data_IF_934688393343
#
_entry.id   IF_934688393343
#
_cell.length_a   1.000
_cell.length_b   1.000
_cell.length_c   1.000
_cell.angle_alpha   90.00
_cell.angle_beta   90.00
_cell.angle_gamma   90.00
#
_symmetry.space_group_name_H-M   'P 1'
#
loop_
_entity.id
_entity.type
_entity.pdbx_description
1 polymer ?
#
# COMPACT_ATOMS: atom_id res chain seq x y z
N UNK A 1 19.02 -54.62 32.16
CA UNK A 1 19.19 -53.13 30.77
C UNK A 1 19.24 -51.87 31.85
N UNK A 2 20.09 -52.05 32.63
CA UNK A 2 20.82 -50.92 32.40
C UNK A 2 20.79 -48.95 32.18
N UNK A 3 20.48 -48.47 32.95
CA UNK A 3 19.53 -47.13 33.58
C UNK A 3 20.35 -46.15 32.83
N UNK A 4 22.08 -46.33 32.65
CA UNK A 4 22.60 -45.44 31.66
C UNK A 4 22.34 -45.58 30.25
N UNK A 5 21.58 -46.55 29.84
CA UNK A 5 20.75 -46.23 28.65
C UNK A 5 19.87 -45.09 28.58
N UNK A 6 18.73 -44.28 29.30
CA UNK A 6 17.97 -43.91 29.82
C UNK A 6 18.23 -42.41 29.76
N UNK A 7 19.26 -42.08 30.47
CA UNK A 7 20.35 -41.00 30.21
C UNK A 7 21.18 -40.37 29.12
N UNK A 8 21.35 -41.38 28.34
CA UNK A 8 21.99 -41.56 27.28
C UNK A 8 20.63 -41.12 26.28
N UNK A 9 19.85 -41.39 26.49
CA UNK A 9 18.57 -41.11 25.19
C UNK A 9 18.23 -40.16 25.68
N UNK A 10 17.59 -39.66 27.38
CA UNK A 10 17.21 -38.21 27.53
C UNK A 10 18.43 -36.79 26.96
N UNK A 11 19.56 -37.24 27.12
CA UNK A 11 20.32 -36.04 26.60
C UNK A 11 20.51 -36.24 24.95
N UNK A 12 20.34 -37.21 24.25
CA UNK A 12 20.24 -36.91 22.83
C UNK A 12 19.27 -36.32 22.21
N UNK A 13 17.81 -36.42 22.96
CA UNK A 13 16.55 -35.85 22.43
C UNK A 13 16.81 -34.55 23.37
N UNK A 14 17.37 -33.73 24.04
CA UNK A 14 17.73 -32.38 23.96
C UNK A 14 18.71 -32.14 23.05
N UNK A 15 20.02 -31.99 22.71
CA UNK A 15 20.80 -31.98 21.69
C UNK A 15 19.69 -31.85 20.36
N UNK A 16 19.22 -32.82 20.32
CA UNK A 16 17.76 -32.74 19.13
C UNK A 16 17.09 -31.05 18.90
N UNK A 17 16.80 -31.19 20.14
CA UNK A 17 15.89 -29.68 20.79
C UNK A 17 16.33 -28.60 20.62
N UNK A 18 17.81 -28.44 20.95
CA UNK A 18 18.38 -27.05 20.42
C UNK A 18 18.97 -27.09 19.56
N UNK A 19 19.44 -27.83 18.52
CA UNK A 19 19.68 -27.84 17.11
C UNK A 19 18.03 -27.46 16.44
N UNK A 20 17.42 -28.00 16.49
CA UNK A 20 16.20 -27.16 15.78
C UNK A 20 15.76 -26.02 16.36
N UNK A 21 15.70 -25.15 17.54
CA UNK A 21 15.55 -24.35 18.15
C UNK A 21 17.18 -23.36 17.50
N UNK A 22 17.87 -24.01 17.59
CA UNK A 22 18.84 -22.79 16.79
C UNK A 22 18.73 -22.83 15.12
N UNK A 23 18.21 -23.92 14.24
CA UNK A 23 17.90 -23.66 12.97
C UNK A 23 16.61 -22.85 12.65
N UNK A 24 15.58 -22.39 13.64
CA UNK A 24 15.04 -21.81 13.54
C UNK A 24 15.21 -20.12 14.02
N UNK A 25 16.39 -20.28 15.06
CA UNK A 25 16.78 -18.87 15.18
C UNK A 25 17.53 -18.22 14.20
N UNK A 26 18.33 -19.14 13.33
CA UNK A 26 18.89 -18.75 12.29
C UNK A 26 18.07 -18.53 10.80
N UNK A 27 16.88 -19.28 10.89
CA UNK A 27 16.04 -18.88 9.89
C UNK A 27 15.17 -17.41 10.10
N UNK A 28 14.59 -17.15 11.47
CA UNK A 28 14.20 -15.98 11.79
C UNK A 28 15.15 -14.92 11.90
N UNK A 29 16.57 -14.75 11.61
CA UNK A 29 17.69 -13.94 12.33
C UNK A 29 17.76 -13.49 11.45
N UNK A 30 18.14 -14.67 9.94
CA UNK A 30 18.57 -14.05 8.47
C UNK A 30 17.70 -13.50 7.88
N UNK A 31 16.05 -13.65 8.00
CA UNK A 31 15.25 -13.15 7.74
C UNK A 31 15.28 -11.49 8.03
N UNK A 32 15.81 -10.56 7.66
CA UNK A 32 15.57 -9.22 8.15
C UNK A 32 13.83 -9.30 8.27
N UNK A 33 13.09 -9.26 9.09
CA UNK A 33 11.73 -8.59 9.61
C UNK A 33 11.80 -7.65 9.34
N UNK A 34 11.91 -6.60 9.06
CA UNK A 34 11.69 -5.17 8.44
C UNK A 34 10.62 -5.33 7.65
N UNK A 35 11.09 -6.26 6.05
CA UNK A 35 10.23 -5.98 5.23
C UNK A 35 9.15 -6.13 5.14
N UNK A 36 8.31 -7.30 5.94
CA UNK A 36 7.17 -7.66 5.70
C UNK A 36 6.50 -6.91 6.20
N UNK A 37 6.66 -6.73 7.88
CA UNK A 37 5.85 -5.63 8.78
C UNK A 37 5.57 -4.18 7.74
N UNK A 38 6.60 -3.08 7.91
CA UNK A 38 6.62 -2.60 6.63
C UNK A 38 6.02 -2.20 5.56
N UNK A 39 6.02 -3.16 4.44
CA UNK A 39 5.04 -3.84 3.60
C UNK A 39 4.06 -3.32 4.20
N UNK A 40 3.06 -4.01 4.75
CA UNK A 40 1.90 -4.14 5.25
C UNK A 40 1.82 -2.73 5.95
N UNK A 41 2.50 -2.10 6.30
CA UNK A 41 2.19 -0.54 7.16
C UNK A 41 1.77 0.81 6.08
N UNK A 42 3.33 0.52 5.08
CA UNK A 42 2.72 0.78 3.32
C UNK A 42 1.78 1.04 2.63
N UNK A 43 1.32 -0.65 2.66
CA UNK A 43 -0.01 -0.52 1.82
C UNK A 43 -1.19 -0.50 2.44
N UNK A 44 -1.31 -0.11 4.12
CA UNK A 44 -2.25 -0.05 5.19
C UNK A 44 -2.77 1.84 4.54
N UNK A 45 -1.06 2.48 4.50
CA UNK A 45 -1.29 3.89 4.20
C UNK A 45 -1.96 3.92 2.93
N UNK A 46 -1.09 3.44 1.69
CA UNK A 46 -1.63 3.91 0.45
C UNK A 46 -3.83 3.70 0.29
N UNK A 47 -3.69 2.63 0.53
CA UNK A 47 -5.37 2.56 0.60
C UNK A 47 -6.08 3.42 1.50
N UNK A 48 -5.75 3.56 2.85
CA UNK A 48 -6.23 4.80 3.68
C UNK A 48 -6.26 6.64 3.07
N UNK A 49 -4.96 6.39 2.42
CA UNK A 49 -5.08 7.75 1.52
C UNK A 49 -5.79 7.28 0.11
N UNK A 50 -5.92 6.01 -0.39
CA UNK A 50 -7.29 6.40 -1.57
C UNK A 50 -8.61 6.29 -1.18
N UNK A 51 -8.54 5.94 0.04
CA UNK A 51 -10.36 6.32 0.67
C UNK A 51 -10.37 7.43 1.14
N UNK A 52 -9.68 8.19 1.94
CA UNK A 52 -9.27 9.59 2.04
C UNK A 52 -9.81 10.16 0.88
N UNK A 53 -8.74 10.29 -0.15
CA UNK A 53 -9.47 10.78 -1.46
C UNK A 53 -10.48 10.82 -1.82
N UNK A 54 -11.26 9.64 -1.11
CA UNK A 54 -12.98 9.12 -2.56
C UNK A 54 -13.70 10.08 -1.89
N UNK A 55 -13.58 10.13 -0.03
CA UNK A 55 -14.57 10.93 1.21
C UNK A 55 -14.04 12.32 1.01
N UNK A 56 -12.93 12.71 0.29
CA UNK A 56 -12.98 14.19 0.68
C UNK A 56 -13.93 15.08 -0.14
N UNK A 57 -14.64 16.12 0.80
CA UNK A 57 -15.91 16.86 0.52
C UNK A 57 -14.79 18.34 -0.22
N UNK A 58 -15.49 18.24 -1.78
CA UNK A 58 -15.42 19.38 -2.51
C UNK A 58 -16.62 20.23 -2.79
N UNK A 59 -16.54 21.67 -3.03
CA UNK A 59 -17.53 22.32 -3.09
C UNK A 59 -18.96 22.03 -2.73
N UNK A 60 -19.09 22.98 -1.38
CA UNK A 60 -20.31 22.95 -0.39
C UNK A 60 -21.03 21.58 -0.18
N UNK A 61 -20.93 20.53 -0.42
CA UNK A 61 -20.98 19.27 0.10
C UNK A 61 -20.72 17.96 -1.26
N UNK A 62 -20.29 18.15 -2.55
CA UNK A 62 -19.86 17.03 -3.28
C UNK A 62 -18.63 16.00 -3.19
N UNK A 63 -18.77 14.99 -3.01
CA UNK A 63 -17.58 14.36 -2.82
C UNK A 63 -16.78 14.37 -4.08
N UNK A 64 -15.54 13.95 -3.82
CA UNK A 64 -14.59 13.68 -4.75
C UNK A 64 -14.64 12.36 -5.61
N UNK A 65 -15.54 11.42 -5.19
CA UNK A 65 -15.51 10.43 -5.52
C UNK A 65 -16.98 10.29 -6.83
N UNK A 66 -18.03 11.49 -6.34
CA UNK A 66 -18.52 12.38 -7.18
C UNK A 66 -17.62 13.02 -8.47
N UNK A 67 -17.09 14.05 -7.98
CA UNK A 67 -15.87 14.43 -8.78
C UNK A 67 -15.49 13.70 -10.12
N UNK A 68 -14.72 12.76 -9.50
CA UNK A 68 -13.98 11.47 -10.54
C UNK A 68 -14.56 10.51 -10.96
N UNK A 69 -16.24 10.78 -11.40
CA UNK A 69 -17.07 10.21 -12.10
C UNK A 69 -17.35 10.79 -13.01
N UNK A 70 -17.53 12.48 -12.65
CA UNK A 70 -18.02 13.47 -13.29
C UNK A 70 -16.82 13.56 -14.67
N UNK A 71 -15.76 13.50 -14.10
CA UNK A 71 -14.13 13.58 -14.66
C UNK A 71 -14.26 12.08 -15.72
N UNK A 72 -14.82 10.94 -15.38
CA UNK A 72 -14.81 10.08 -16.27
C UNK A 72 -16.10 10.25 -17.43
N UNK A 73 -16.86 10.72 -17.35
CA UNK A 73 -18.17 11.06 -18.09
C UNK A 73 -17.55 12.39 -18.46
N UNK A 74 -16.52 13.12 -18.80
CA UNK A 74 -16.31 14.31 -19.26
C UNK A 74 -17.19 16.12 -18.83
N UNK A 75 -17.53 15.47 -17.82
CA UNK A 75 -18.23 16.67 -17.05
C UNK A 75 -17.14 17.52 -16.51
N UNK A 76 -17.99 18.50 -15.59
CA UNK A 76 -17.90 19.85 -15.05
C UNK A 76 -18.76 19.65 -13.60
N UNK A 77 -17.55 19.70 -12.26
CA UNK A 77 -18.27 20.29 -11.02
C UNK A 77 -17.44 21.92 -10.78
N UNK A 78 -18.43 21.68 -9.63
CA UNK A 78 -18.34 23.45 -9.35
C UNK A 78 -17.73 24.52 -10.57
N UNK A 79 -18.54 24.38 -11.43
CA UNK A 79 -18.32 25.42 -12.51
C UNK A 79 -17.01 25.29 -13.01
N UNK A 80 -16.44 24.16 -13.15
CA UNK A 80 -14.75 24.43 -13.43
C UNK A 80 -14.98 22.49 -13.91
N UNK A 81 -14.46 22.29 -15.08
CA UNK A 81 -13.49 20.83 -15.69
C UNK A 81 -13.42 19.95 -13.79
N UNK A 82 -14.47 18.92 -13.90
CA UNK A 82 -14.33 18.14 -13.13
C UNK A 82 -12.29 17.00 -13.03
N UNK A 83 -12.30 17.03 -14.05
CA UNK A 83 -10.97 16.02 -14.48
C UNK A 83 -9.53 17.22 -13.80
N UNK A 84 -9.71 18.56 -14.34
CA UNK A 84 -8.95 19.80 -14.19
C UNK A 84 -9.35 19.79 -11.88
N UNK A 85 -9.95 19.54 -11.22
CA UNK A 85 -10.27 19.77 -10.11
C UNK A 85 -9.52 18.26 -9.39
N UNK A 86 -9.51 17.17 -10.02
CA UNK A 86 -9.18 16.26 -9.71
C UNK A 86 -7.74 16.10 -9.28
N UNK A 87 -7.15 16.67 -10.64
CA UNK A 87 -5.66 16.53 -10.65
C UNK A 87 -5.10 17.90 -9.86
N UNK A 88 -5.36 18.80 -9.20
CA UNK A 88 -5.81 19.82 -8.62
C UNK A 88 -5.62 19.41 -7.08
N UNK A 89 -5.98 18.92 -6.78
CA UNK A 89 -6.66 18.30 -5.20
C UNK A 89 -6.01 17.21 -4.91
N UNK A 90 -6.16 16.25 -6.00
CA UNK A 90 -4.85 14.76 -5.95
C UNK A 90 -3.56 15.17 -5.39
N UNK A 91 -2.90 16.49 -6.02
CA UNK A 91 -1.76 16.66 -6.34
C UNK A 91 -1.27 17.66 -5.14
N UNK A 92 -2.69 17.90 -4.58
CA UNK A 92 -2.75 19.14 -3.03
C UNK A 92 -2.67 17.76 -1.76
N UNK A 93 -3.61 17.13 -2.23
CA UNK A 93 -3.98 16.01 -0.85
C UNK A 93 -2.59 15.22 -0.95
N UNK A 94 -1.95 14.83 -1.49
CA UNK A 94 -0.88 14.01 -1.88
C UNK A 94 0.81 14.88 -1.18
N UNK A 95 0.73 16.24 -1.52
CA UNK A 95 1.78 17.10 -0.97
C UNK A 95 1.75 17.16 0.62
N UNK A 96 0.75 17.36 0.80
CA UNK A 96 0.11 17.30 2.42
C UNK A 96 0.97 16.39 3.32
N UNK A 97 0.55 15.05 2.82
CA UNK A 97 0.65 13.85 2.87
C UNK A 97 2.08 13.55 3.08
N UNK A 98 3.43 14.26 3.09
CA UNK A 98 4.49 14.06 2.55
C UNK A 98 5.23 13.38 1.69
N UNK A 99 4.57 12.97 0.86
CA UNK A 99 4.51 12.37 -0.66
C UNK A 99 5.08 13.20 -1.46
N UNK A 100 6.19 13.14 -2.00
CA UNK A 100 6.70 13.79 -2.93
C UNK A 100 6.03 13.27 -4.89
N UNK A 101 6.19 14.33 -5.53
CA UNK A 101 5.48 14.50 -7.05
C UNK A 101 6.04 12.49 -7.46
N UNK A 102 7.16 12.12 -7.18
CA UNK A 102 8.04 11.34 -7.88
C UNK A 102 7.68 9.92 -7.24
N UNK A 103 6.93 9.88 -6.25
CA UNK A 103 6.68 8.76 -5.20
C UNK A 103 5.23 8.35 -5.35
N UNK A 104 4.61 8.89 -6.79
CA UNK A 104 3.15 8.61 -6.55
C UNK A 104 2.70 8.37 -8.07
N UNK A 105 1.90 7.58 -8.57
CA UNK A 105 0.97 7.74 -9.52
C UNK A 105 -0.43 7.52 -9.60
N UNK A 106 -1.26 8.43 -10.08
CA UNK A 106 -2.73 8.42 -9.61
C UNK A 106 -2.92 8.51 -11.31
N UNK A 107 -4.22 7.07 -11.22
CA UNK A 107 -4.68 7.10 -12.86
C UNK A 107 -6.04 6.71 -12.59
N UNK A 108 -7.18 7.62 -14.05
CA UNK A 108 -8.37 6.80 -14.33
C UNK A 108 -8.12 6.38 -15.50
N UNK A 109 -8.90 5.25 -15.67
CA UNK A 109 -8.35 4.84 -16.83
C UNK A 109 -7.01 4.24 -17.14
N UNK A 110 -6.36 4.59 -18.37
CA UNK A 110 -5.73 4.57 -19.16
C UNK A 110 -4.55 6.42 -18.97
N UNK A 111 -4.99 7.13 -18.45
CA UNK A 111 -5.05 8.97 -18.11
C UNK A 111 -4.03 9.12 -16.74
N UNK A 112 -2.84 9.77 -16.72
CA UNK A 112 -2.23 9.76 -15.85
C UNK A 112 -2.27 11.18 -15.10
N UNK A 113 -2.68 11.10 -13.99
CA UNK A 113 -3.04 12.62 -13.92
C UNK A 113 -1.70 12.96 -12.45
N UNK A 114 -1.19 12.44 -12.28
CA UNK A 114 0.25 12.24 -11.40
C UNK A 114 1.76 11.83 -12.39
N UNK A 115 2.80 12.69 -12.15
CA UNK A 115 3.88 12.75 -13.14
C UNK A 115 5.22 11.75 -12.43
N UNK A 116 4.90 10.84 -11.69
CA UNK A 116 5.31 9.68 -11.06
C UNK A 116 6.03 9.19 -11.60
N UNK A 117 7.31 9.08 -11.81
CA UNK A 117 8.21 7.56 -12.52
C UNK A 117 8.94 6.52 -11.70
N UNK A 118 7.65 5.85 -11.01
CA UNK A 118 7.72 4.48 -10.10
C UNK A 118 9.08 3.89 -10.63
N UNK A 119 10.28 3.70 -9.98
CA UNK A 119 11.57 3.37 -9.97
C UNK A 119 11.98 1.93 -8.67
N UNK A 120 11.32 0.72 -8.97
CA UNK A 120 11.67 0.25 -7.76
C UNK A 120 9.99 -0.40 -7.21
N UNK A 121 9.73 -0.97 -6.09
CA UNK A 121 8.77 -1.81 -5.79
C UNK A 121 7.57 -0.50 -5.90
N UNK A 122 6.31 -1.01 -5.99
CA UNK A 122 5.41 -0.47 -5.81
C UNK A 122 4.43 -1.07 -5.57
N UNK A 123 3.19 -0.40 -4.23
CA UNK A 123 2.05 -0.79 -4.03
C UNK A 123 0.99 0.01 -4.78
N UNK A 124 -0.11 -0.95 -4.66
CA UNK A 124 -1.12 -0.41 -5.91
C UNK A 124 -2.29 -0.62 -5.31
N UNK A 125 -3.11 0.36 -4.78
CA UNK A 125 -4.60 0.23 -4.69
C UNK A 125 -5.42 1.04 -5.71
N UNK A 126 -6.87 0.08 -5.92
CA UNK A 126 -7.67 0.42 -7.01
C UNK A 126 -9.25 0.19 -6.67
N UNK A 127 -9.88 0.98 -7.57
CA UNK A 127 -11.62 0.74 -7.72
C UNK A 127 -12.16 0.91 -9.16
N UNK A 128 -13.11 0.81 -8.62
CA UNK A 128 -14.09 0.84 -10.77
C UNK A 128 -15.03 1.61 -10.51
N UNK A 129 -15.07 2.39 -10.81
CA UNK A 129 -16.27 3.25 -10.78
C UNK A 129 -16.76 3.97 -12.36
N UNK A 130 -17.84 3.90 -12.68
CA UNK A 130 -18.63 4.23 -13.92
C UNK A 130 -17.71 3.71 -15.01
N UNK A 131 -17.08 1.89 -14.83
CA UNK A 131 -16.68 1.23 -15.34
C UNK A 131 -15.08 1.71 -15.98
N UNK A 132 -14.25 2.58 -15.51
CA UNK A 132 -13.11 3.36 -15.44
C UNK A 132 -12.43 2.54 -14.20
N UNK A 133 -11.38 1.89 -14.18
CA UNK A 133 -10.15 1.70 -12.82
C UNK A 133 -9.53 3.07 -12.46
N UNK A 134 -9.75 3.09 -11.13
CA UNK A 134 -9.38 3.98 -10.63
C UNK A 134 -8.09 3.90 -9.72
N UNK A 135 -6.57 4.16 -10.10
CA UNK A 135 -5.43 3.55 -8.93
C UNK A 135 -4.61 4.83 -8.53
N UNK A 136 -3.94 4.42 -7.58
CA UNK A 136 -3.39 4.87 -6.81
C UNK A 136 -2.46 3.93 -6.49
N UNK A 137 -0.73 4.51 -7.77
CA UNK A 137 0.56 3.30 -6.99
C UNK A 137 1.58 4.48 -5.73
N UNK A 138 2.03 3.74 -4.96
CA UNK A 138 3.30 4.21 -4.15
C UNK A 138 4.42 3.76 -4.63
N UNK A 139 5.38 4.40 -5.08
CA UNK A 139 6.68 4.09 -5.53
C UNK A 139 7.33 3.97 -4.02
N UNK A 140 8.21 3.28 -3.95
CA UNK A 140 9.18 3.25 -2.86
C UNK A 140 10.94 2.25 -2.97
#
# INVERSE_FOLDING_TARGET
MKRGQLEIIGFMVIIILLLFSLIFYFKFAANDSTDLLQEAEENLEVSNLLDAIKMYTICDDTQMSDVIKSCVDGGNECDEDACAIVEREVQQIISLNGWDNDTYMFHIGDILYSQGTCKGNTFVDDYITNGETIKLTYCY
#
